data_IF_121555049291
#
_entry.id   IF_121555049291
#
_cell.length_a   1.000
_cell.length_b   1.000
_cell.length_c   1.000
_cell.angle_alpha   90.00
_cell.angle_beta   90.00
_cell.angle_gamma   90.00
#
_symmetry.space_group_name_H-M   'P 1'
#
loop_
_entity.id
_entity.type
_entity.pdbx_description
1 polymer ?
2 water ?
#
# COMPACT_ATOMS: atom_id res chain seq x y z
N UNK A 19 -16.44 -20.56 -16.19
CA UNK A 19 -17.80 -20.03 -16.26
C UNK A 19 -18.25 -19.58 -14.85
N UNK A 20 -18.85 -18.39 -14.74
CA UNK A 20 -19.30 -17.86 -13.44
C UNK A 20 -20.57 -18.57 -13.02
N UNK A 21 -20.63 -19.03 -11.76
CA UNK A 21 -21.79 -19.80 -11.34
C UNK A 21 -22.96 -18.90 -10.95
N UNK A 22 -24.15 -19.51 -10.91
CA UNK A 22 -25.37 -18.72 -10.71
C UNK A 22 -25.41 -18.07 -9.33
N UNK A 23 -24.91 -18.74 -8.30
CA UNK A 23 -24.90 -18.13 -6.99
C UNK A 23 -24.11 -16.81 -7.03
N UNK A 24 -23.00 -16.80 -7.77
CA UNK A 24 -22.20 -15.58 -7.89
C UNK A 24 -22.93 -14.52 -8.70
N UNK A 25 -23.56 -14.93 -9.81
CA UNK A 25 -24.33 -13.96 -10.60
C UNK A 25 -25.46 -13.35 -9.78
N UNK A 26 -26.17 -14.16 -9.00
CA UNK A 26 -27.24 -13.63 -8.16
C UNK A 26 -26.72 -12.60 -7.17
N UNK A 27 -25.59 -12.90 -6.51
CA UNK A 27 -24.97 -11.91 -5.62
C UNK A 27 -24.58 -10.66 -6.39
N UNK A 28 -24.07 -10.82 -7.60
CA UNK A 28 -23.67 -9.66 -8.40
C UNK A 28 -24.89 -8.82 -8.79
N UNK A 29 -25.97 -9.44 -9.24
CA UNK A 29 -27.15 -8.67 -9.62
C UNK A 29 -27.71 -7.93 -8.42
N UNK A 30 -27.76 -8.58 -7.26
CA UNK A 30 -28.27 -7.93 -6.05
C UNK A 30 -27.37 -6.78 -5.63
N UNK A 31 -26.05 -6.96 -5.76
CA UNK A 31 -25.13 -5.90 -5.40
C UNK A 31 -25.24 -4.70 -6.32
N UNK A 32 -25.37 -4.93 -7.62
CA UNK A 32 -25.56 -3.82 -8.55
C UNK A 32 -26.83 -3.08 -8.22
N UNK A 33 -27.92 -3.80 -7.95
CA UNK A 33 -29.16 -3.14 -7.56
C UNK A 33 -29.00 -2.36 -6.26
N UNK A 34 -28.28 -2.93 -5.29
CA UNK A 34 -28.04 -2.24 -4.03
C UNK A 34 -27.30 -0.92 -4.27
N UNK A 35 -26.30 -0.93 -5.15
CA UNK A 35 -25.60 0.32 -5.48
C UNK A 35 -26.56 1.33 -6.08
N UNK A 36 -27.43 0.90 -7.00
CA UNK A 36 -28.29 1.86 -7.68
C UNK A 36 -29.34 2.43 -6.73
N UNK A 37 -29.74 1.66 -5.72
CA UNK A 37 -30.77 2.14 -4.80
C UNK A 37 -30.21 3.08 -3.75
N UNK A 38 -28.89 3.07 -3.54
CA UNK A 38 -28.23 3.95 -2.58
C UNK A 38 -27.95 5.27 -3.28
N UNK A 39 -28.92 6.19 -3.25
CA UNK A 39 -28.77 7.42 -4.01
C UNK A 39 -27.68 8.32 -3.44
N UNK A 40 -27.32 8.15 -2.17
CA UNK A 40 -26.27 8.92 -1.51
C UNK A 40 -24.90 8.26 -1.58
N UNK A 41 -24.76 7.13 -2.27
CA UNK A 41 -23.48 6.46 -2.39
C UNK A 41 -22.56 7.23 -3.33
N UNK A 42 -21.33 7.48 -2.88
CA UNK A 42 -20.39 8.36 -3.56
C UNK A 42 -19.11 7.62 -3.95
N UNK A 43 -19.11 6.29 -3.89
CA UNK A 43 -17.89 5.56 -4.16
C UNK A 43 -17.53 5.59 -5.65
N UNK A 44 -16.24 5.41 -5.91
CA UNK A 44 -15.77 5.28 -7.29
C UNK A 44 -16.38 4.02 -7.93
N UNK A 45 -16.59 2.96 -7.14
CA UNK A 45 -17.31 1.78 -7.62
C UNK A 45 -18.64 2.18 -8.23
N UNK A 46 -19.46 2.93 -7.47
CA UNK A 46 -20.77 3.30 -7.99
C UNK A 46 -20.63 4.21 -9.20
N UNK A 47 -19.64 5.10 -9.19
CA UNK A 47 -19.51 6.07 -10.26
C UNK A 47 -19.20 5.38 -11.59
N UNK A 48 -18.39 4.33 -11.56
CA UNK A 48 -17.88 3.78 -12.81
C UNK A 48 -18.45 2.42 -13.18
N UNK A 49 -19.15 1.73 -12.28
CA UNK A 49 -19.81 0.46 -12.62
C UNK A 49 -21.16 0.80 -13.25
N UNK A 50 -21.12 1.21 -14.52
CA UNK A 50 -22.34 1.44 -15.29
C UNK A 50 -23.01 0.09 -15.57
N UNK A 51 -24.31 0.14 -15.89
CA UNK A 51 -25.00 -1.07 -16.33
C UNK A 51 -24.26 -1.75 -17.50
N UNK A 52 -23.81 -0.96 -18.47
CA UNK A 52 -23.11 -1.52 -19.62
C UNK A 52 -21.84 -2.26 -19.19
N UNK A 53 -21.05 -1.66 -18.29
CA UNK A 53 -19.80 -2.31 -17.89
C UNK A 53 -20.11 -3.51 -17.00
N UNK A 54 -21.10 -3.35 -16.12
CA UNK A 54 -21.52 -4.47 -15.27
C UNK A 54 -21.92 -5.67 -16.12
N UNK A 55 -22.78 -5.42 -17.13
CA UNK A 55 -23.24 -6.54 -17.94
C UNK A 55 -22.11 -7.20 -18.72
N UNK A 56 -21.12 -6.42 -19.14
CA UNK A 56 -19.97 -6.96 -19.86
C UNK A 56 -19.07 -7.78 -18.93
N UNK A 57 -18.85 -7.30 -17.70
CA UNK A 57 -17.84 -7.91 -16.86
C UNK A 57 -18.36 -9.03 -15.96
N UNK A 58 -19.67 -9.07 -15.68
CA UNK A 58 -20.18 -9.98 -14.66
C UNK A 58 -19.99 -11.45 -15.03
N UNK A 59 -19.77 -11.76 -16.31
CA UNK A 59 -19.59 -13.14 -16.75
C UNK A 59 -18.13 -13.55 -16.88
N UNK A 60 -17.18 -12.70 -16.52
CA UNK A 60 -15.77 -12.95 -16.74
C UNK A 60 -15.11 -13.54 -15.49
N UNK A 61 -14.02 -14.26 -15.71
CA UNK A 61 -13.27 -14.93 -14.66
C UNK A 61 -11.79 -14.95 -15.03
N UNK A 62 -10.94 -14.75 -14.03
CA UNK A 62 -9.51 -14.89 -14.27
C UNK A 62 -9.10 -16.37 -14.24
N UNK A 63 -7.89 -16.63 -14.75
CA UNK A 63 -7.40 -18.02 -14.77
C UNK A 63 -7.32 -18.62 -13.38
N UNK A 64 -7.01 -17.81 -12.36
CA UNK A 64 -7.00 -18.29 -10.98
C UNK A 64 -8.39 -18.43 -10.37
N UNK A 65 -9.43 -18.01 -11.07
CA UNK A 65 -10.78 -18.21 -10.64
C UNK A 65 -11.49 -17.01 -10.05
N UNK A 66 -10.90 -15.83 -10.08
CA UNK A 66 -11.55 -14.66 -9.53
C UNK A 66 -12.64 -14.12 -10.45
N UNK A 67 -13.75 -13.67 -9.84
CA UNK A 67 -14.88 -13.09 -10.56
C UNK A 67 -15.02 -11.61 -10.23
N UNK A 68 -16.04 -10.99 -10.88
CA UNK A 68 -16.33 -9.58 -10.58
C UNK A 68 -16.74 -9.42 -9.12
N UNK A 69 -17.30 -10.46 -8.51
CA UNK A 69 -17.69 -10.36 -7.10
C UNK A 69 -16.46 -10.22 -6.21
N UNK A 70 -15.37 -10.90 -6.57
CA UNK A 70 -14.12 -10.82 -5.82
C UNK A 70 -13.46 -9.46 -5.98
N UNK A 71 -13.93 -8.63 -6.93
CA UNK A 71 -13.49 -7.25 -7.09
C UNK A 71 -14.37 -6.28 -6.30
N UNK A 72 -15.70 -6.38 -6.43
CA UNK A 72 -16.60 -5.30 -6.00
C UNK A 72 -17.24 -5.57 -4.64
N UNK A 73 -17.16 -6.78 -4.10
CA UNK A 73 -18.01 -7.11 -2.95
C UNK A 73 -17.80 -6.15 -1.79
N UNK A 74 -16.57 -5.69 -1.53
CA UNK A 74 -16.39 -4.82 -0.35
C UNK A 74 -17.10 -3.49 -0.52
N UNK A 75 -17.13 -2.96 -1.74
CA UNK A 75 -17.84 -1.71 -2.00
C UNK A 75 -19.34 -1.86 -2.00
N UNK A 76 -19.84 -3.07 -2.26
CA UNK A 76 -21.26 -3.36 -2.14
C UNK A 76 -21.66 -3.46 -0.68
N UNK A 77 -20.82 -4.12 0.14
CA UNK A 77 -21.15 -4.35 1.53
C UNK A 77 -20.93 -3.10 2.38
N UNK A 78 -19.96 -2.27 1.99
CA UNK A 78 -19.62 -1.01 2.66
C UNK A 78 -19.88 0.12 1.69
N UNK A 79 -21.13 0.56 1.62
CA UNK A 79 -21.51 1.58 0.65
C UNK A 79 -20.76 2.88 0.85
N UNK A 80 -20.27 3.17 2.07
CA UNK A 80 -19.51 4.39 2.33
C UNK A 80 -18.02 4.27 1.95
N UNK A 81 -17.64 3.21 1.25
CA UNK A 81 -16.29 3.12 0.72
C UNK A 81 -15.97 4.32 -0.17
N UNK A 82 -14.74 4.81 -0.07
CA UNK A 82 -14.32 5.84 -1.01
C UNK A 82 -14.06 5.27 -2.39
N UNK A 83 -13.34 4.15 -2.46
CA UNK A 83 -12.96 3.53 -3.72
C UNK A 83 -13.95 2.40 -3.98
N UNK A 84 -13.87 1.31 -3.20
CA UNK A 84 -14.87 0.26 -3.26
C UNK A 84 -14.55 -0.94 -4.13
N UNK A 85 -13.36 -0.98 -4.73
CA UNK A 85 -12.93 -2.11 -5.54
C UNK A 85 -11.54 -2.52 -5.07
N UNK A 86 -11.28 -3.82 -5.12
CA UNK A 86 -9.99 -4.40 -4.79
C UNK A 86 -9.62 -5.44 -5.85
N UNK A 87 -8.32 -5.73 -5.94
CA UNK A 87 -7.82 -6.72 -6.89
C UNK A 87 -7.73 -8.09 -6.21
N UNK A 88 -8.39 -9.11 -6.73
CA UNK A 88 -8.27 -10.44 -6.12
C UNK A 88 -7.08 -11.26 -6.60
N UNK A 89 -6.48 -10.83 -7.71
CA UNK A 89 -5.25 -11.40 -8.25
C UNK A 89 -4.70 -10.41 -9.27
N UNK A 90 -3.52 -10.73 -9.80
CA UNK A 90 -2.86 -9.82 -10.73
C UNK A 90 -3.61 -9.70 -12.04
N UNK A 91 -4.12 -10.82 -12.56
CA UNK A 91 -4.80 -10.81 -13.84
C UNK A 91 -6.08 -9.98 -13.81
N UNK A 92 -6.65 -9.77 -12.62
CA UNK A 92 -7.90 -9.03 -12.53
C UNK A 92 -7.76 -7.62 -13.08
N UNK A 93 -6.56 -7.02 -13.01
CA UNK A 93 -6.39 -5.67 -13.55
C UNK A 93 -6.60 -5.64 -15.07
N UNK A 94 -6.37 -6.75 -15.76
CA UNK A 94 -6.60 -6.90 -17.19
C UNK A 94 -8.04 -7.32 -17.48
N UNK A 95 -8.50 -8.40 -16.83
CA UNK A 95 -9.84 -8.93 -17.13
C UNK A 95 -10.91 -7.88 -16.82
N UNK A 96 -10.72 -7.13 -15.73
CA UNK A 96 -11.70 -6.14 -15.28
C UNK A 96 -11.19 -4.70 -15.47
N UNK A 97 -10.31 -4.51 -16.44
CA UNK A 97 -9.75 -3.20 -16.75
C UNK A 97 -10.83 -2.15 -17.05
N UNK A 98 -11.97 -2.54 -17.62
CA UNK A 98 -12.99 -1.54 -17.93
C UNK A 98 -13.54 -0.87 -16.67
N UNK A 99 -13.43 -1.54 -15.49
CA UNK A 99 -13.77 -0.94 -14.22
C UNK A 99 -12.54 -0.35 -13.54
N UNK A 100 -11.44 -1.09 -13.50
CA UNK A 100 -10.27 -0.58 -12.77
C UNK A 100 -9.73 0.69 -13.42
N UNK A 101 -9.73 0.77 -14.76
CA UNK A 101 -9.06 1.89 -15.41
C UNK A 101 -9.67 3.24 -15.05
N UNK A 102 -10.98 3.46 -15.15
CA UNK A 102 -11.51 4.77 -14.75
C UNK A 102 -11.39 5.03 -13.25
N UNK A 103 -11.45 3.98 -12.42
CA UNK A 103 -11.24 4.17 -10.98
C UNK A 103 -9.82 4.69 -10.71
N UNK A 104 -8.83 4.06 -11.33
CA UNK A 104 -7.43 4.45 -11.18
C UNK A 104 -7.24 5.90 -11.65
N UNK A 105 -7.81 6.25 -12.81
CA UNK A 105 -7.65 7.60 -13.33
C UNK A 105 -8.20 8.63 -12.35
N UNK A 106 -9.35 8.34 -11.76
CA UNK A 106 -10.00 9.25 -10.82
C UNK A 106 -9.19 9.37 -9.53
N UNK A 107 -8.87 8.24 -8.91
CA UNK A 107 -8.16 8.28 -7.63
C UNK A 107 -6.79 8.94 -7.79
N UNK A 108 -6.03 8.56 -8.84
CA UNK A 108 -4.65 9.03 -9.02
C UNK A 108 -4.58 10.35 -9.79
N UNK A 109 -5.70 11.06 -9.90
CA UNK A 109 -5.73 12.38 -10.49
C UNK A 109 -5.08 12.50 -11.85
N UNK A 110 -5.63 11.81 -12.85
CA UNK A 110 -5.22 12.01 -14.21
C UNK A 110 -4.33 10.95 -14.81
N UNK A 111 -4.21 9.80 -14.17
CA UNK A 111 -3.52 8.67 -14.78
C UNK A 111 -4.51 7.95 -15.69
N UNK A 112 -4.49 8.33 -16.97
CA UNK A 112 -5.52 7.95 -17.92
C UNK A 112 -5.40 6.47 -18.31
N UNK A 113 -6.45 5.90 -18.91
CA UNK A 113 -6.38 4.51 -19.36
C UNK A 113 -5.27 4.23 -20.35
N UNK A 114 -4.85 5.22 -21.12
CA UNK A 114 -3.75 5.07 -22.07
C UNK A 114 -2.39 5.50 -21.51
N UNK A 115 -2.32 6.00 -20.27
CA UNK A 115 -1.04 6.40 -19.71
C UNK A 115 -0.28 5.16 -19.28
N UNK A 116 1.04 5.31 -19.09
CA UNK A 116 1.89 4.20 -18.69
C UNK A 116 2.84 4.63 -17.60
N UNK A 117 2.98 3.78 -16.59
CA UNK A 117 3.89 4.01 -15.47
C UNK A 117 5.32 3.70 -15.90
N UNK A 118 6.31 4.52 -15.49
CA UNK A 118 7.70 4.27 -15.94
C UNK A 118 8.27 2.99 -15.35
N UNK A 119 9.31 2.43 -15.97
CA UNK A 119 10.04 1.32 -15.34
C UNK A 119 10.63 1.70 -13.98
N UNK A 120 10.84 0.67 -13.14
CA UNK A 120 11.39 0.87 -11.81
C UNK A 120 12.73 1.59 -11.89
N UNK A 121 12.91 2.60 -11.05
CA UNK A 121 14.19 3.29 -10.94
C UNK A 121 14.30 3.87 -9.53
N UNK A 122 15.07 3.19 -8.68
CA UNK A 122 15.27 3.71 -7.32
C UNK A 122 16.21 4.90 -7.30
N UNK A 123 17.04 5.10 -8.34
CA UNK A 123 17.78 6.33 -8.48
C UNK A 123 19.11 6.35 -7.73
N UNK A 124 19.71 7.55 -7.74
CA UNK A 124 21.06 7.76 -7.18
C UNK A 124 20.94 8.11 -5.70
N UNK A 125 21.24 7.14 -4.83
CA UNK A 125 21.14 7.33 -3.38
C UNK A 125 22.01 8.47 -2.89
N UNK A 126 23.09 8.77 -3.61
CA UNK A 126 23.99 9.82 -3.17
C UNK A 126 23.39 11.20 -3.31
N UNK A 127 22.24 11.34 -3.95
CA UNK A 127 21.53 12.60 -4.08
C UNK A 127 20.41 12.74 -3.05
N UNK A 128 20.15 11.70 -2.27
CA UNK A 128 19.20 11.74 -1.16
C UNK A 128 19.99 12.05 0.10
N UNK A 129 19.42 12.86 0.99
CA UNK A 129 20.19 13.45 2.07
C UNK A 129 19.47 13.34 3.41
N UNK A 130 20.18 13.73 4.46
CA UNK A 130 19.58 13.97 5.77
C UNK A 130 18.98 15.37 5.74
N UNK A 131 17.66 15.46 5.82
CA UNK A 131 16.98 16.75 5.67
C UNK A 131 16.98 17.58 6.96
N UNK A 132 17.47 17.03 8.07
CA UNK A 132 17.51 17.72 9.35
C UNK A 132 18.63 17.16 10.22
N UNK A 133 19.88 17.42 9.85
CA UNK A 133 20.99 16.86 10.62
C UNK A 133 20.97 17.24 12.09
N UNK A 134 20.40 18.41 12.42
CA UNK A 134 20.37 18.87 13.80
C UNK A 134 19.24 18.26 14.61
N UNK A 135 18.34 17.52 13.98
CA UNK A 135 17.21 16.90 14.70
C UNK A 135 16.36 17.98 15.40
N UNK A 136 16.25 19.14 14.76
CA UNK A 136 15.50 20.26 15.28
C UNK A 136 14.01 20.19 14.95
N UNK A 137 13.66 19.60 13.82
CA UNK A 137 12.28 19.56 13.34
C UNK A 137 11.72 18.17 13.15
N UNK A 138 12.48 17.26 12.54
CA UNK A 138 11.97 15.95 12.15
C UNK A 138 12.13 14.97 13.31
N UNK A 139 10.99 14.48 13.80
CA UNK A 139 10.97 13.46 14.85
C UNK A 139 11.37 12.10 14.29
N UNK A 140 10.81 11.73 13.13
CA UNK A 140 11.10 10.44 12.53
C UNK A 140 10.78 10.50 11.05
N UNK A 141 11.37 9.55 10.33
CA UNK A 141 11.28 9.40 8.89
C UNK A 141 10.95 7.94 8.55
N UNK A 142 10.07 7.74 7.58
CA UNK A 142 9.62 6.40 7.22
C UNK A 142 9.45 6.34 5.71
N UNK A 143 9.87 5.24 5.11
CA UNK A 143 9.54 4.95 3.72
C UNK A 143 9.02 3.52 3.65
N UNK A 144 7.84 3.36 3.05
CA UNK A 144 7.16 2.08 2.91
C UNK A 144 6.87 1.76 1.45
N UNK A 145 6.87 0.46 1.14
CA UNK A 145 6.43 -0.03 -0.16
C UNK A 145 5.67 -1.33 0.06
N UNK A 146 5.03 -1.79 -1.01
CA UNK A 146 4.28 -3.03 -0.99
C UNK A 146 4.58 -3.86 -2.23
N UNK A 147 4.38 -5.19 -2.08
CA UNK A 147 4.60 -6.12 -3.19
C UNK A 147 3.62 -7.28 -3.12
N UNK A 148 3.23 -7.76 -4.30
CA UNK A 148 2.55 -9.03 -4.49
C UNK A 148 3.56 -10.01 -5.07
N UNK A 149 3.46 -11.27 -4.66
CA UNK A 149 4.33 -12.32 -5.18
C UNK A 149 3.75 -12.91 -6.45
N UNK A 150 4.58 -12.97 -7.49
CA UNK A 150 4.18 -13.61 -8.75
C UNK A 150 3.73 -15.04 -8.51
N UNK A 151 2.61 -15.41 -9.14
CA UNK A 151 2.11 -16.76 -9.09
C UNK A 151 1.09 -17.06 -8.02
N UNK A 152 0.78 -16.10 -7.14
CA UNK A 152 -0.16 -16.32 -6.07
C UNK A 152 -1.36 -15.41 -6.25
N UNK A 153 -2.59 -15.87 -5.96
CA UNK A 153 -3.71 -14.93 -5.86
C UNK A 153 -3.47 -13.93 -4.74
N UNK A 154 -4.23 -12.83 -4.78
CA UNK A 154 -4.14 -11.84 -3.70
C UNK A 154 -5.04 -12.29 -2.55
N UNK A 155 -5.06 -11.52 -1.47
CA UNK A 155 -5.67 -12.03 -0.25
C UNK A 155 -7.17 -12.35 -0.39
N UNK A 156 -7.97 -11.74 -1.29
CA UNK A 156 -9.37 -12.19 -1.43
C UNK A 156 -9.50 -13.64 -1.86
N UNK A 157 -8.47 -14.24 -2.46
CA UNK A 157 -8.64 -15.56 -3.05
C UNK A 157 -7.59 -16.59 -2.65
N UNK A 158 -6.62 -16.25 -1.79
CA UNK A 158 -5.67 -17.24 -1.30
C UNK A 158 -6.41 -18.37 -0.58
N UNK A 159 -6.00 -19.60 -0.85
CA UNK A 159 -6.49 -20.71 -0.07
C UNK A 159 -5.68 -20.83 1.22
N UNK A 160 -6.19 -21.65 2.14
CA UNK A 160 -5.47 -21.88 3.40
C UNK A 160 -4.10 -22.51 3.11
N UNK A 161 -4.05 -23.46 2.17
CA UNK A 161 -2.78 -24.06 1.81
C UNK A 161 -1.79 -23.04 1.23
N UNK A 162 -2.30 -22.10 0.43
CA UNK A 162 -1.43 -21.08 -0.13
C UNK A 162 -0.90 -20.12 0.95
N UNK A 163 -1.74 -19.78 1.93
CA UNK A 163 -1.27 -18.99 3.07
C UNK A 163 -0.10 -19.66 3.76
N UNK A 164 -0.23 -20.98 4.01
CA UNK A 164 0.84 -21.70 4.71
C UNK A 164 2.11 -21.78 3.85
N UNK A 165 1.95 -22.11 2.57
CA UNK A 165 3.11 -22.20 1.68
C UNK A 165 3.82 -20.86 1.58
N UNK A 166 3.06 -19.77 1.43
CA UNK A 166 3.81 -18.56 1.18
C UNK A 166 4.46 -18.07 2.47
N UNK A 167 3.84 -18.28 3.63
CA UNK A 167 4.51 -17.90 4.87
C UNK A 167 5.80 -18.69 5.05
N UNK A 168 5.79 -19.98 4.72
CA UNK A 168 7.02 -20.77 4.81
C UNK A 168 8.10 -20.17 3.89
N UNK A 169 7.75 -19.88 2.64
CA UNK A 169 8.74 -19.37 1.69
C UNK A 169 9.26 -17.99 2.09
N UNK A 170 8.36 -17.08 2.45
CA UNK A 170 8.77 -15.74 2.81
C UNK A 170 9.59 -15.75 4.09
N UNK A 171 9.11 -16.43 5.14
CA UNK A 171 9.84 -16.42 6.42
C UNK A 171 11.23 -17.05 6.26
N UNK A 172 11.35 -18.08 5.42
CA UNK A 172 12.67 -18.67 5.18
C UNK A 172 13.63 -17.66 4.58
N UNK A 173 13.17 -16.88 3.62
CA UNK A 173 14.05 -15.87 3.02
C UNK A 173 14.40 -14.77 4.01
N UNK A 174 13.41 -14.30 4.79
CA UNK A 174 13.69 -13.25 5.76
C UNK A 174 14.69 -13.70 6.82
N UNK A 175 14.55 -14.94 7.32
CA UNK A 175 15.42 -15.47 8.35
C UNK A 175 16.86 -15.66 7.86
N UNK A 176 17.08 -15.72 6.56
CA UNK A 176 18.42 -15.82 6.02
C UNK A 176 19.15 -14.51 5.79
N UNK A 177 18.50 -13.40 6.07
CA UNK A 177 19.10 -12.09 5.85
C UNK A 177 20.18 -11.82 6.91
N UNK A 178 21.18 -11.04 6.51
CA UNK A 178 22.35 -10.78 7.35
C UNK A 178 22.63 -9.28 7.40
N UNK A 179 23.64 -8.90 8.19
CA UNK A 179 24.04 -7.51 8.25
C UNK A 179 22.95 -6.65 8.87
N UNK A 180 22.75 -5.45 8.30
CA UNK A 180 21.75 -4.51 8.82
C UNK A 180 20.37 -5.13 8.84
N UNK A 181 20.12 -6.11 7.95
CA UNK A 181 18.78 -6.69 7.79
C UNK A 181 18.54 -7.92 8.68
N UNK A 182 19.57 -8.42 9.36
CA UNK A 182 19.43 -9.55 10.28
C UNK A 182 18.39 -9.24 11.35
N UNK A 183 17.54 -10.22 11.65
CA UNK A 183 16.48 -10.02 12.58
C UNK A 183 15.69 -11.26 12.94
N UNK A 184 14.43 -11.04 13.34
CA UNK A 184 13.57 -12.03 13.93
C UNK A 184 12.22 -12.08 13.23
N UNK A 185 11.74 -13.30 12.94
CA UNK A 185 10.42 -13.53 12.37
C UNK A 185 9.47 -14.00 13.47
N UNK A 186 8.25 -13.45 13.45
CA UNK A 186 7.19 -13.78 14.39
C UNK A 186 5.93 -14.20 13.65
N UNK A 187 5.56 -15.47 13.61
CA UNK A 187 4.24 -15.82 13.10
C UNK A 187 3.13 -15.27 13.98
N UNK A 188 2.04 -14.80 13.36
CA UNK A 188 0.86 -14.47 14.19
C UNK A 188 0.22 -15.74 14.75
N UNK A 189 0.31 -16.85 14.02
CA UNK A 189 -0.21 -18.12 14.51
C UNK A 189 0.58 -18.57 15.73
N UNK A 190 -0.13 -18.79 16.84
CA UNK A 190 0.53 -19.19 18.06
C UNK A 190 1.27 -18.08 18.80
N UNK A 191 1.07 -16.82 18.43
CA UNK A 191 1.69 -15.72 19.15
C UNK A 191 1.10 -15.54 20.53
N UNK A 192 1.98 -15.46 21.53
CA UNK A 192 1.50 -15.29 22.90
C UNK A 192 1.39 -13.82 23.28
N UNK A 193 0.73 -13.57 24.43
CA UNK A 193 0.36 -12.20 24.79
C UNK A 193 1.58 -11.35 25.14
N UNK A 194 2.65 -11.97 25.62
CA UNK A 194 3.88 -11.25 25.94
C UNK A 194 4.54 -10.73 24.67
N UNK A 195 4.69 -11.60 23.67
CA UNK A 195 5.20 -11.20 22.37
C UNK A 195 4.30 -10.15 21.74
N UNK A 196 2.98 -10.31 21.82
CA UNK A 196 2.08 -9.32 21.27
C UNK A 196 2.34 -7.94 21.89
N UNK A 197 2.47 -7.88 23.23
CA UNK A 197 2.69 -6.60 23.87
C UNK A 197 4.04 -6.01 23.48
N UNK A 198 5.07 -6.84 23.39
CA UNK A 198 6.37 -6.37 22.93
C UNK A 198 6.26 -5.70 21.57
N UNK A 199 5.53 -6.32 20.66
CA UNK A 199 5.44 -5.77 19.31
C UNK A 199 4.59 -4.51 19.28
N UNK A 200 3.51 -4.48 20.08
CA UNK A 200 2.70 -3.27 20.24
C UNK A 200 3.55 -2.12 20.75
N UNK A 201 4.43 -2.38 21.72
CA UNK A 201 5.27 -1.33 22.29
C UNK A 201 6.19 -0.71 21.23
N UNK A 202 6.58 -1.50 20.23
CA UNK A 202 7.38 -1.03 19.10
C UNK A 202 6.54 -0.50 17.94
N UNK A 203 5.21 -0.52 18.04
CA UNK A 203 4.30 -0.15 16.95
C UNK A 203 4.48 -1.06 15.72
N UNK A 204 4.78 -2.34 15.99
CA UNK A 204 5.05 -3.31 14.95
C UNK A 204 3.93 -4.33 14.74
N UNK A 205 2.92 -4.38 15.64
CA UNK A 205 1.87 -5.39 15.51
C UNK A 205 0.78 -4.91 14.55
N UNK A 206 0.29 -5.83 13.73
CA UNK A 206 -0.99 -5.65 13.07
C UNK A 206 -1.95 -6.72 13.55
N UNK A 207 -3.23 -6.38 13.42
CA UNK A 207 -4.30 -7.22 13.93
C UNK A 207 -5.27 -7.54 12.81
N UNK A 208 -6.39 -8.16 13.17
CA UNK A 208 -7.38 -8.50 12.15
C UNK A 208 -7.84 -7.24 11.44
N UNK A 209 -8.17 -7.39 10.15
CA UNK A 209 -8.53 -6.25 9.36
C UNK A 209 -9.91 -5.68 9.68
N UNK A 210 -10.11 -4.44 9.24
CA UNK A 210 -11.36 -3.72 9.47
C UNK A 210 -12.44 -4.21 8.51
N UNK A 211 -13.62 -3.60 8.61
CA UNK A 211 -14.79 -4.10 7.87
C UNK A 211 -14.59 -4.02 6.37
N UNK A 212 -13.75 -3.09 5.88
CA UNK A 212 -13.45 -3.03 4.45
C UNK A 212 -12.65 -4.24 4.01
N UNK A 213 -11.61 -4.61 4.75
CA UNK A 213 -10.84 -5.81 4.45
C UNK A 213 -11.69 -7.05 4.66
N UNK A 214 -12.46 -7.12 5.76
CA UNK A 214 -13.27 -8.31 6.00
C UNK A 214 -14.17 -8.59 4.82
N UNK A 215 -14.88 -7.56 4.36
CA UNK A 215 -15.85 -7.73 3.29
C UNK A 215 -15.15 -8.01 1.95
N UNK A 216 -13.87 -7.67 1.85
CA UNK A 216 -13.09 -8.02 0.67
C UNK A 216 -12.59 -9.45 0.71
N UNK A 217 -12.95 -10.22 1.74
CA UNK A 217 -12.50 -11.59 1.92
C UNK A 217 -10.99 -11.67 2.11
N UNK A 218 -10.41 -10.62 2.70
CA UNK A 218 -8.97 -10.57 2.92
C UNK A 218 -8.55 -11.11 4.28
N UNK A 219 -9.50 -11.53 5.12
CA UNK A 219 -9.21 -11.95 6.48
C UNK A 219 -9.66 -13.38 6.76
N UNK A 220 -9.72 -14.20 5.72
CA UNK A 220 -10.11 -15.59 5.90
C UNK A 220 -8.97 -16.39 6.49
N UNK A 221 -9.33 -17.44 7.21
CA UNK A 221 -8.36 -18.35 7.84
C UNK A 221 -7.42 -17.62 8.80
N UNK A 222 -7.90 -16.56 9.45
CA UNK A 222 -7.05 -15.75 10.30
C UNK A 222 -6.53 -16.59 11.46
N UNK A 223 -5.23 -16.51 11.81
CA UNK A 223 -4.12 -15.71 11.26
C UNK A 223 -3.16 -16.53 10.41
N UNK A 224 -3.62 -17.65 9.86
CA UNK A 224 -2.76 -18.51 9.07
C UNK A 224 -2.07 -17.73 7.95
N UNK A 225 -0.75 -17.89 7.85
CA UNK A 225 -0.01 -17.19 6.80
C UNK A 225 0.35 -15.75 7.07
N UNK A 226 -0.02 -15.20 8.22
CA UNK A 226 0.28 -13.83 8.58
C UNK A 226 1.43 -13.79 9.57
N UNK A 227 2.34 -12.85 9.39
CA UNK A 227 3.49 -12.73 10.27
C UNK A 227 4.18 -11.40 10.16
N UNK A 228 5.14 -11.22 11.07
CA UNK A 228 5.85 -9.96 11.28
C UNK A 228 7.34 -10.24 11.35
N UNK A 229 8.15 -9.40 10.72
CA UNK A 229 9.61 -9.53 10.76
C UNK A 229 10.21 -8.16 11.06
N UNK A 230 11.21 -8.08 11.93
CA UNK A 230 11.95 -6.83 12.06
C UNK A 230 13.42 -7.14 12.23
N UNK A 231 14.27 -6.18 11.85
CA UNK A 231 15.70 -6.36 12.04
C UNK A 231 16.07 -6.06 13.49
N UNK A 232 17.30 -6.42 13.85
CA UNK A 232 17.74 -6.27 15.24
C UNK A 232 17.66 -4.81 15.70
N UNK A 233 18.03 -3.85 14.84
CA UNK A 233 17.99 -2.44 15.17
C UNK A 233 16.59 -1.82 15.19
N UNK A 234 15.55 -2.57 14.77
CA UNK A 234 14.16 -2.10 14.75
C UNK A 234 14.00 -0.86 13.87
N UNK A 235 14.70 -0.89 12.73
CA UNK A 235 14.63 0.13 11.68
C UNK A 235 14.08 -0.44 10.37
N UNK A 236 13.72 -1.73 10.34
CA UNK A 236 13.26 -2.40 9.15
C UNK A 236 12.19 -3.37 9.58
N UNK A 237 11.00 -3.27 8.97
CA UNK A 237 9.82 -4.03 9.37
C UNK A 237 9.15 -4.60 8.14
N UNK A 238 8.78 -5.87 8.20
CA UNK A 238 8.04 -6.50 7.11
C UNK A 238 6.76 -7.12 7.68
N UNK A 239 5.62 -6.79 7.07
CA UNK A 239 4.36 -7.45 7.37
C UNK A 239 4.00 -8.42 6.26
N UNK A 240 3.68 -9.67 6.62
CA UNK A 240 3.31 -10.72 5.67
C UNK A 240 1.79 -10.94 5.74
N UNK A 241 1.11 -10.64 4.63
CA UNK A 241 -0.34 -10.82 4.44
C UNK A 241 -1.20 -10.00 5.40
N UNK A 242 -0.75 -8.78 5.71
CA UNK A 242 -1.63 -7.84 6.38
C UNK A 242 -2.68 -7.25 5.44
N UNK A 243 -2.34 -7.06 4.17
CA UNK A 243 -3.25 -6.49 3.18
C UNK A 243 -2.73 -6.93 1.82
N UNK A 244 -1.52 -6.50 1.48
CA UNK A 244 -0.75 -7.10 0.38
C UNK A 244 0.03 -8.31 0.91
N UNK A 245 0.58 -9.10 0.00
CA UNK A 245 1.47 -10.19 0.42
C UNK A 245 2.58 -9.66 1.31
N UNK A 246 3.19 -8.56 0.90
CA UNK A 246 4.30 -7.93 1.60
C UNK A 246 4.09 -6.43 1.74
N UNK A 247 4.28 -5.92 2.96
CA UNK A 247 4.49 -4.49 3.23
C UNK A 247 5.88 -4.37 3.84
N UNK A 248 6.71 -3.52 3.26
CA UNK A 248 8.13 -3.43 3.61
C UNK A 248 8.40 -1.99 4.03
N UNK A 249 8.83 -1.80 5.28
CA UNK A 249 8.86 -0.48 5.89
C UNK A 249 10.24 -0.25 6.50
N UNK A 250 10.82 0.91 6.24
CA UNK A 250 12.07 1.33 6.83
C UNK A 250 11.79 2.59 7.63
N UNK A 251 12.34 2.69 8.85
CA UNK A 251 12.01 3.85 9.65
C UNK A 251 13.09 4.08 10.70
N UNK A 252 13.22 5.33 11.12
CA UNK A 252 14.07 5.64 12.25
C UNK A 252 13.81 7.06 12.74
N UNK A 253 14.32 7.32 13.95
CA UNK A 253 14.25 8.67 14.47
C UNK A 253 15.14 9.62 13.68
N UNK A 254 14.73 10.88 13.62
CA UNK A 254 15.49 11.89 12.94
C UNK A 254 15.10 11.95 11.47
N UNK A 255 15.95 12.64 10.71
CA UNK A 255 15.64 13.00 9.33
C UNK A 255 16.52 12.43 8.24
N UNK A 256 17.22 11.32 8.51
CA UNK A 256 18.17 10.75 7.56
C UNK A 256 17.41 9.92 6.53
N UNK A 257 16.79 10.63 5.59
CA UNK A 257 16.04 10.01 4.50
C UNK A 257 16.93 9.13 3.64
N UNK A 258 18.19 9.53 3.44
CA UNK A 258 19.11 8.66 2.71
C UNK A 258 19.22 7.29 3.35
N UNK A 259 19.51 7.24 4.64
CA UNK A 259 19.64 5.96 5.31
C UNK A 259 18.33 5.17 5.27
N UNK A 260 17.20 5.84 5.50
CA UNK A 260 15.91 5.14 5.53
C UNK A 260 15.58 4.55 4.16
N UNK A 261 15.71 5.36 3.11
CA UNK A 261 15.33 4.91 1.77
C UNK A 261 16.28 3.81 1.29
N UNK A 262 17.59 4.00 1.48
CA UNK A 262 18.52 2.97 1.05
C UNK A 262 18.30 1.64 1.77
N UNK A 263 17.94 1.68 3.05
CA UNK A 263 17.67 0.44 3.75
C UNK A 263 16.42 -0.24 3.21
N UNK A 264 15.37 0.53 2.90
CA UNK A 264 14.18 -0.09 2.30
C UNK A 264 14.52 -0.78 0.99
N UNK A 265 15.28 -0.09 0.13
CA UNK A 265 15.64 -0.63 -1.18
C UNK A 265 16.49 -1.90 -1.02
N UNK A 266 17.46 -1.87 -0.10
CA UNK A 266 18.28 -3.05 0.17
C UNK A 266 17.41 -4.24 0.57
N UNK A 267 16.44 -4.02 1.46
CA UNK A 267 15.57 -5.10 1.87
C UNK A 267 14.68 -5.61 0.75
N UNK A 268 14.11 -4.70 -0.05
CA UNK A 268 13.28 -5.11 -1.18
C UNK A 268 14.08 -6.00 -2.13
N UNK A 269 15.32 -5.58 -2.44
CA UNK A 269 16.14 -6.34 -3.39
C UNK A 269 16.55 -7.68 -2.81
N UNK A 270 16.80 -7.75 -1.50
CA UNK A 270 17.17 -9.04 -0.90
C UNK A 270 16.00 -10.01 -0.95
N UNK A 271 14.79 -9.54 -0.62
CA UNK A 271 13.62 -10.40 -0.66
C UNK A 271 13.41 -10.93 -2.07
N UNK A 272 13.55 -10.06 -3.06
CA UNK A 272 13.26 -10.37 -4.45
C UNK A 272 14.12 -11.48 -5.00
N UNK A 273 15.30 -11.71 -4.40
CA UNK A 273 16.26 -12.65 -4.98
C UNK A 273 15.67 -14.04 -5.09
N UNK A 274 14.82 -14.43 -4.17
CA UNK A 274 14.16 -15.71 -4.24
C UNK A 274 12.65 -15.65 -4.38
N UNK A 275 12.06 -14.45 -4.40
CA UNK A 275 10.60 -14.28 -4.45
C UNK A 275 10.24 -13.23 -5.50
N UNK A 276 10.02 -13.63 -6.74
CA UNK A 276 9.69 -12.64 -7.77
C UNK A 276 8.37 -11.94 -7.51
N UNK A 277 8.34 -10.66 -7.86
CA UNK A 277 7.19 -9.81 -7.62
C UNK A 277 6.33 -9.67 -8.87
N UNK A 278 5.06 -9.39 -8.64
CA UNK A 278 4.12 -9.10 -9.72
C UNK A 278 4.23 -7.63 -10.14
N UNK A 279 4.56 -7.39 -11.41
CA UNK A 279 4.63 -6.04 -11.94
C UNK A 279 3.99 -6.02 -13.32
N UNK A 280 3.29 -4.93 -13.63
CA UNK A 280 2.60 -4.76 -14.89
C UNK A 280 3.22 -3.60 -15.66
N UNK A 281 3.33 -3.74 -16.99
CA UNK A 281 4.02 -2.69 -17.73
C UNK A 281 3.27 -1.37 -17.69
N UNK A 282 1.93 -1.39 -17.62
CA UNK A 282 1.21 -0.13 -17.57
C UNK A 282 1.07 0.43 -16.15
N UNK A 283 0.82 -0.46 -15.17
CA UNK A 283 0.45 -0.02 -13.84
C UNK A 283 1.58 -0.07 -12.81
N UNK A 284 2.75 -0.59 -13.15
CA UNK A 284 3.82 -0.82 -12.17
C UNK A 284 3.51 -2.02 -11.25
N UNK A 285 3.93 -1.92 -9.98
CA UNK A 285 3.75 -3.05 -9.07
C UNK A 285 2.28 -3.21 -8.72
N UNK A 286 1.79 -4.45 -8.79
CA UNK A 286 0.37 -4.73 -8.62
C UNK A 286 0.08 -5.02 -7.15
N UNK A 287 -0.97 -4.40 -6.65
CA UNK A 287 -1.36 -4.43 -5.24
C UNK A 287 -2.84 -4.76 -5.11
N UNK A 288 -3.21 -5.21 -3.91
CA UNK A 288 -4.61 -5.47 -3.57
C UNK A 288 -5.47 -4.22 -3.70
N UNK A 289 -5.00 -3.09 -3.22
CA UNK A 289 -5.78 -1.87 -3.35
C UNK A 289 -5.24 -1.04 -4.49
N UNK A 290 -6.10 -0.60 -5.42
CA UNK A 290 -5.61 0.24 -6.54
C UNK A 290 -5.00 1.55 -6.11
N UNK A 291 -5.21 2.00 -4.88
CA UNK A 291 -4.56 3.22 -4.43
C UNK A 291 -3.05 3.07 -4.26
N UNK A 292 -2.53 1.83 -4.22
CA UNK A 292 -1.15 1.57 -3.88
C UNK A 292 -0.29 1.10 -5.07
N UNK A 293 -0.78 1.29 -6.29
CA UNK A 293 -0.10 0.85 -7.51
C UNK A 293 1.15 1.71 -7.82
N UNK A 294 1.77 1.44 -8.96
CA UNK A 294 2.86 2.28 -9.45
C UNK A 294 4.16 2.01 -8.72
N UNK A 295 4.62 3.03 -7.99
CA UNK A 295 5.77 2.83 -7.12
C UNK A 295 5.42 2.08 -5.83
N UNK A 296 4.14 2.12 -5.42
CA UNK A 296 3.66 1.67 -4.12
C UNK A 296 4.25 2.45 -2.94
N UNK A 297 5.07 3.49 -3.18
CA UNK A 297 5.88 4.10 -2.13
C UNK A 297 5.10 5.17 -1.40
N UNK A 298 5.11 5.08 -0.09
CA UNK A 298 4.69 6.18 0.77
C UNK A 298 5.87 6.58 1.64
N UNK A 299 6.38 7.79 1.43
CA UNK A 299 7.42 8.35 2.27
C UNK A 299 6.76 9.36 3.20
N UNK A 300 7.18 9.38 4.47
CA UNK A 300 6.55 10.31 5.38
C UNK A 300 7.54 10.74 6.44
N UNK A 301 7.25 11.92 7.01
CA UNK A 301 7.98 12.39 8.19
C UNK A 301 6.97 12.81 9.23
N UNK A 302 7.34 12.63 10.49
CA UNK A 302 6.70 13.28 11.61
C UNK A 302 7.56 14.50 11.93
N UNK A 303 6.98 15.69 11.80
CA UNK A 303 7.77 16.91 11.79
C UNK A 303 7.05 18.01 12.59
N UNK A 304 7.85 18.80 13.30
CA UNK A 304 7.36 19.93 14.09
C UNK A 304 7.65 21.23 13.37
N UNK A 305 6.60 21.98 13.03
CA UNK A 305 6.70 23.22 12.25
C UNK A 305 5.81 24.26 12.91
N UNK A 306 6.18 24.70 14.11
CA UNK A 306 5.23 25.52 14.89
C UNK A 306 4.95 26.87 14.26
N UNK A 307 5.93 27.50 13.59
CA UNK A 307 5.69 28.81 12.98
C UNK A 307 4.76 28.69 11.78
N UNK A 308 5.01 27.71 10.91
CA UNK A 308 4.10 27.51 9.80
C UNK A 308 2.72 27.10 10.29
N UNK A 309 2.65 26.43 11.45
CA UNK A 309 1.35 26.06 12.02
C UNK A 309 0.49 27.28 12.29
N UNK A 310 1.10 28.43 12.56
CA UNK A 310 0.36 29.67 12.79
C UNK A 310 -0.29 30.20 11.52
N UNK A 311 0.00 29.59 10.37
CA UNK A 311 -0.50 30.03 9.07
C UNK A 311 -0.76 28.75 8.27
N UNK A 312 -1.75 27.96 8.73
CA UNK A 312 -1.99 26.65 8.13
C UNK A 312 -2.26 26.74 6.64
N UNK A 313 -2.91 27.82 6.19
CA UNK A 313 -3.10 28.04 4.76
C UNK A 313 -1.76 28.07 4.04
N UNK A 314 -0.82 28.89 4.53
CA UNK A 314 0.54 28.92 3.99
C UNK A 314 1.16 27.53 3.99
N UNK A 315 1.12 26.84 5.13
CA UNK A 315 1.66 25.48 5.22
C UNK A 315 1.02 24.56 4.18
N UNK A 316 -0.31 24.55 4.12
CA UNK A 316 -0.98 23.67 3.17
C UNK A 316 -0.62 24.03 1.73
N UNK A 317 -0.30 25.30 1.48
CA UNK A 317 0.03 25.74 0.12
C UNK A 317 1.41 25.26 -0.31
N UNK A 318 2.39 25.32 0.58
CA UNK A 318 3.72 24.81 0.25
C UNK A 318 3.64 23.31 -0.01
N UNK A 319 2.98 22.59 0.88
CA UNK A 319 2.91 21.14 0.72
C UNK A 319 2.27 20.78 -0.62
N UNK A 320 1.19 21.47 -0.98
CA UNK A 320 0.50 21.21 -2.24
C UNK A 320 1.42 21.44 -3.44
N UNK A 321 2.31 22.43 -3.37
CA UNK A 321 3.22 22.66 -4.48
C UNK A 321 4.10 21.43 -4.75
N UNK A 322 4.46 20.67 -3.70
CA UNK A 322 5.26 19.47 -3.86
C UNK A 322 4.42 18.20 -3.79
N UNK A 323 3.10 18.32 -3.93
CA UNK A 323 2.19 17.18 -3.94
C UNK A 323 2.28 16.37 -2.67
N UNK A 324 2.41 17.05 -1.54
CA UNK A 324 2.46 16.42 -0.23
C UNK A 324 1.15 16.63 0.51
N UNK A 325 0.81 15.71 1.40
CA UNK A 325 -0.35 15.86 2.25
C UNK A 325 0.06 16.00 3.70
N UNK A 326 -0.68 16.83 4.41
CA UNK A 326 -0.39 17.23 5.78
C UNK A 326 -1.54 16.76 6.64
N UNK A 327 -1.24 15.93 7.64
CA UNK A 327 -2.23 15.43 8.59
C UNK A 327 -1.67 15.56 10.00
N UNK A 328 -2.56 15.44 10.97
CA UNK A 328 -2.13 15.23 12.34
C UNK A 328 -1.63 13.81 12.54
N UNK A 329 -1.15 13.55 13.75
CA UNK A 329 -0.80 12.19 14.11
C UNK A 329 -1.15 11.92 15.57
N UNK A 339 0.97 21.99 15.77
CA UNK A 339 2.39 22.23 15.53
C UNK A 339 3.09 21.01 14.93
N UNK A 340 2.51 19.84 15.13
CA UNK A 340 3.15 18.57 14.81
C UNK A 340 2.35 17.89 13.71
N UNK A 341 3.05 17.36 12.70
CA UNK A 341 2.37 16.89 11.50
C UNK A 341 2.99 15.64 10.94
N UNK A 342 2.15 14.77 10.36
CA UNK A 342 2.60 13.69 9.50
C UNK A 342 2.47 14.21 8.07
N UNK A 343 3.59 14.33 7.38
CA UNK A 343 3.60 14.86 6.01
C UNK A 343 4.09 13.74 5.10
N UNK A 344 3.34 13.47 4.04
CA UNK A 344 3.64 12.32 3.20
C UNK A 344 3.39 12.68 1.74
N UNK A 345 3.98 11.90 0.85
CA UNK A 345 3.78 12.14 -0.56
C UNK A 345 2.47 11.52 -1.04
N UNK A 346 1.78 12.22 -1.94
CA UNK A 346 0.52 11.72 -2.48
C UNK A 346 0.68 10.89 -3.74
N UNK A 347 1.71 11.13 -4.53
CA UNK A 347 1.76 10.52 -5.85
C UNK A 347 2.35 9.11 -5.79
N UNK A 348 1.74 8.21 -6.54
CA UNK A 348 2.20 6.84 -6.70
C UNK A 348 2.41 6.40 -8.14
N UNK A 349 1.61 6.91 -9.07
CA UNK A 349 1.62 6.44 -10.45
C UNK A 349 2.13 7.52 -11.40
N UNK A 350 2.89 7.09 -12.39
CA UNK A 350 3.38 7.99 -13.42
C UNK A 350 4.69 8.69 -13.12
N UNK A 351 5.38 8.26 -12.07
CA UNK A 351 6.68 8.79 -11.66
C UNK A 351 7.47 7.63 -11.08
N UNK A 352 8.80 7.74 -11.08
CA UNK A 352 9.64 6.68 -10.57
C UNK A 352 9.74 6.74 -9.05
N UNK A 353 10.28 5.64 -8.49
CA UNK A 353 10.56 5.59 -7.07
C UNK A 353 11.44 6.75 -6.65
N UNK A 354 12.51 6.99 -7.42
CA UNK A 354 13.39 8.12 -7.15
C UNK A 354 12.63 9.44 -7.18
N UNK A 355 11.82 9.66 -8.23
CA UNK A 355 11.08 10.91 -8.33
C UNK A 355 10.14 11.10 -7.13
N UNK A 356 9.53 10.01 -6.65
CA UNK A 356 8.62 10.13 -5.53
C UNK A 356 9.37 10.52 -4.25
N UNK A 357 10.52 9.89 -4.01
CA UNK A 357 11.28 10.18 -2.79
C UNK A 357 11.90 11.57 -2.90
N UNK A 358 12.37 11.94 -4.09
CA UNK A 358 12.91 13.29 -4.29
C UNK A 358 11.84 14.36 -4.09
N UNK A 359 10.61 14.10 -4.53
CA UNK A 359 9.53 15.05 -4.29
C UNK A 359 9.32 15.27 -2.80
N UNK A 360 9.40 14.18 -2.02
CA UNK A 360 9.29 14.32 -0.58
C UNK A 360 10.49 15.07 -0.01
N UNK A 361 11.70 14.70 -0.43
CA UNK A 361 12.89 15.40 0.06
C UNK A 361 12.82 16.89 -0.26
N UNK A 362 12.50 17.24 -1.51
CA UNK A 362 12.46 18.65 -1.89
C UNK A 362 11.42 19.41 -1.09
N UNK A 363 10.23 18.81 -0.93
CA UNK A 363 9.17 19.48 -0.22
C UNK A 363 9.49 19.70 1.25
N UNK A 364 10.03 18.68 1.92
CA UNK A 364 10.39 18.85 3.32
C UNK A 364 11.51 19.88 3.46
N UNK A 365 12.49 19.86 2.55
CA UNK A 365 13.54 20.89 2.60
C UNK A 365 12.94 22.28 2.46
N UNK A 366 11.96 22.45 1.56
CA UNK A 366 11.38 23.77 1.36
C UNK A 366 10.57 24.20 2.58
N UNK A 367 9.86 23.26 3.20
CA UNK A 367 9.11 23.54 4.41
C UNK A 367 10.03 23.98 5.54
N UNK A 368 11.15 23.26 5.72
CA UNK A 368 12.09 23.64 6.77
C UNK A 368 12.69 25.02 6.49
N UNK A 369 13.04 25.29 5.23
CA UNK A 369 13.55 26.61 4.84
C UNK A 369 12.56 27.71 5.21
N UNK A 370 11.28 27.52 4.90
CA UNK A 370 10.30 28.55 5.18
C UNK A 370 9.98 28.67 6.67
N UNK A 371 10.00 27.56 7.41
CA UNK A 371 9.92 27.63 8.86
C UNK A 371 11.06 28.47 9.44
N UNK A 372 12.28 28.26 8.95
CA UNK A 372 13.44 29.00 9.45
C UNK A 372 13.32 30.49 9.13
N UNK A 373 12.72 30.83 8.00
CA UNK A 373 12.63 32.24 7.59
C UNK A 373 11.43 32.96 8.20
N UNK A 374 10.49 32.22 8.78
CA UNK A 374 9.23 32.81 9.26
C UNK A 374 9.42 33.71 10.49
#
# INVERSE_FOLDING_TARGET
MHHHHHHLEVLFQGPSGMSVDQATLDKLEAGFKKLQDAKDCKSLLKKYLTKEIFDRLKTRKTAMGATLLDVIQSGVENLDSGVGVYAPDAESYTVFADLFDPVIEDYHGGFKPTDKHPPTDFGDMNTIVNVDPENKYVVSTRVRCGRSLQGYPFNPCLTEAQYKEMEDKVSSQLKGMTGDLKGTYYPLTGMDKKTQQQLIDDHFLFKEGDRFLQAANACRYWPTGRGIYHNDAKTFLVWVNEEDHLRIISMQQGGDLKQVYSRMVSGVKEIEKKLPFSRDDRLGFLTFCPTNLGTTIRASVHIKLPKLAADKAKLDSIAAKYNLQVRGTRGEHTESEGAVYDISNKRRMGLTEYQAVREMQDGIQELIKLEQAA
#
